data_IF_223237356410
#
_entry.id   IF_223237356410
#
_cell.length_a   1.000
_cell.length_b   1.000
_cell.length_c   1.000
_cell.angle_alpha   90.00
_cell.angle_beta   90.00
_cell.angle_gamma   90.00
#
_symmetry.space_group_name_H-M   'P 1'
#
loop_
_entity.id
_entity.type
_entity.pdbx_description
1 polymer ?
#
# COMPACT_ATOMS: atom_id res chain seq x y z
N UNK A 1 10.92 8.43 -40.69
CA UNK A 1 10.06 7.18 -40.28
C UNK A 1 11.49 6.38 -39.64
N UNK A 2 11.58 6.61 -38.22
CA UNK A 2 12.23 6.36 -37.12
C UNK A 2 11.50 4.81 -36.58
N UNK A 3 12.50 3.48 -37.46
CA UNK A 3 12.02 2.05 -37.15
C UNK A 3 12.71 1.92 -35.59
N UNK A 4 12.19 2.39 -34.93
CA UNK A 4 12.51 1.72 -33.63
C UNK A 4 12.66 0.25 -33.50
N UNK A 5 13.32 -0.13 -33.00
CA UNK A 5 13.97 -1.77 -32.81
C UNK A 5 13.15 -2.10 -31.72
N UNK A 6 12.14 -3.29 -32.00
CA UNK A 6 11.08 -3.79 -31.05
C UNK A 6 12.59 -4.20 -29.79
N UNK A 7 12.82 -4.21 -28.71
CA UNK A 7 13.58 -4.62 -27.99
C UNK A 7 13.80 -6.34 -28.29
N UNK A 8 14.24 -6.58 -28.16
CA UNK A 8 14.16 -8.71 -28.31
C UNK A 8 14.21 -9.01 -27.15
N UNK A 9 13.29 -9.54 -26.30
CA UNK A 9 12.59 -9.87 -25.87
C UNK A 9 12.76 -11.27 -25.03
N UNK A 10 12.77 -12.01 -26.37
CA UNK A 10 12.19 -13.17 -26.91
C UNK A 10 13.49 -13.87 -27.50
N UNK A 11 13.42 -15.25 -27.70
CA UNK A 11 14.38 -16.16 -28.57
C UNK A 11 13.34 -15.87 -29.77
N UNK A 12 14.61 -15.07 -30.71
CA UNK A 12 14.12 -15.41 -32.45
C UNK A 12 14.04 -16.75 -32.81
N UNK A 13 13.92 -18.17 -31.99
CA UNK A 13 13.89 -19.47 -32.56
C UNK A 13 12.75 -20.26 -32.06
N UNK A 14 12.72 -19.88 -30.58
CA UNK A 14 11.64 -20.70 -29.81
C UNK A 14 11.73 -19.90 -28.44
N UNK A 15 10.59 -18.64 -28.93
CA UNK A 15 10.20 -18.26 -27.68
C UNK A 15 9.13 -18.94 -26.33
N UNK A 16 8.16 -19.79 -26.84
CA UNK A 16 7.59 -20.68 -25.85
C UNK A 16 8.53 -21.91 -25.33
N UNK A 17 9.39 -22.19 -25.92
CA UNK A 17 10.26 -23.23 -25.34
C UNK A 17 11.33 -22.48 -24.13
N UNK A 18 11.43 -21.22 -24.66
CA UNK A 18 12.43 -20.27 -23.61
C UNK A 18 11.55 -20.38 -22.63
N UNK A 19 10.09 -19.48 -22.23
CA UNK A 19 9.60 -19.54 -21.41
C UNK A 19 9.28 -20.76 -20.34
N UNK A 20 8.35 -21.55 -21.37
CA UNK A 20 8.07 -23.17 -20.41
C UNK A 20 9.89 -23.66 -19.80
N UNK A 21 11.03 -23.13 -19.95
CA UNK A 21 12.47 -23.63 -19.76
C UNK A 21 12.17 -23.09 -17.98
N UNK A 22 11.95 -21.47 -18.73
CA UNK A 22 12.11 -20.33 -17.51
C UNK A 22 10.92 -20.63 -16.16
N UNK A 23 9.74 -21.15 -16.57
CA UNK A 23 8.91 -21.35 -15.62
C UNK A 23 9.10 -22.66 -14.90
N UNK A 24 9.47 -24.04 -15.31
CA UNK A 24 9.80 -25.16 -15.11
C UNK A 24 10.93 -24.54 -14.22
N UNK A 25 12.07 -23.74 -14.58
CA UNK A 25 13.10 -23.53 -13.15
C UNK A 25 12.50 -22.93 -12.24
N UNK A 26 10.90 -22.37 -11.92
CA UNK A 26 11.12 -21.13 -10.74
C UNK A 26 10.05 -22.18 -9.82
N UNK A 27 10.48 -21.92 -8.53
CA UNK A 27 9.42 -22.35 -7.15
C UNK A 27 8.62 -21.71 -7.54
N UNK A 28 6.79 -22.08 -7.77
CA UNK A 28 5.96 -20.81 -8.40
C UNK A 28 5.41 -20.98 -6.45
N UNK A 29 5.94 -21.77 -5.42
CA UNK A 29 4.98 -21.62 -4.29
C UNK A 29 3.79 -22.43 -4.15
N UNK A 30 3.37 -23.19 -3.39
CA UNK A 30 1.85 -23.69 -3.53
C UNK A 30 0.88 -22.87 -3.15
N UNK A 31 1.02 -22.24 -2.40
CA UNK A 31 -0.25 -21.22 -2.06
C UNK A 31 -0.08 -19.94 -2.33
N UNK A 32 0.43 -19.53 -3.94
CA UNK A 32 0.57 -18.38 -4.45
C UNK A 32 -0.37 -18.26 -5.29
N UNK A 33 -1.68 -17.17 -4.58
CA UNK A 33 -2.32 -17.00 -5.28
C UNK A 33 -2.70 -15.47 -6.18
N UNK A 34 -1.66 -14.70 -6.04
CA UNK A 34 -1.49 -13.67 -6.87
C UNK A 34 0.04 -13.61 -7.60
N UNK A 35 0.30 -13.51 -8.76
CA UNK A 35 1.57 -13.45 -10.07
C UNK A 35 1.78 -12.48 -10.53
N UNK A 36 2.74 -11.03 -10.19
CA UNK A 36 3.24 -10.16 -10.65
C UNK A 36 3.84 -10.24 -11.83
N UNK A 37 3.99 -9.92 -13.24
CA UNK A 37 4.75 -10.54 -13.86
C UNK A 37 5.04 -8.81 -14.53
N UNK A 38 6.27 -8.68 -14.28
CA UNK A 38 6.84 -7.88 -14.76
C UNK A 38 7.56 -7.21 -16.15
N UNK A 39 7.09 -6.83 -16.89
CA UNK A 39 7.50 -6.99 -18.18
C UNK A 39 7.61 -8.37 -18.96
N UNK A 40 6.31 -8.60 -19.41
CA UNK A 40 6.77 -10.39 -19.72
C UNK A 40 7.18 -10.20 -21.45
N UNK A 41 7.00 -8.89 -21.90
CA UNK A 41 7.20 -8.82 -23.37
C UNK A 41 5.92 -9.60 -24.05
N UNK A 42 6.06 -10.39 -24.96
CA UNK A 42 4.86 -10.75 -25.76
C UNK A 42 4.29 -12.35 -25.00
N UNK A 43 4.44 -12.32 -23.86
CA UNK A 43 3.75 -12.68 -22.59
C UNK A 43 3.24 -14.51 -22.93
N UNK A 44 4.37 -14.70 -23.24
CA UNK A 44 4.59 -16.36 -23.44
C UNK A 44 4.84 -17.08 -22.24
N UNK A 45 5.11 -15.97 -20.86
CA UNK A 45 4.68 -16.27 -19.56
C UNK A 45 3.10 -17.34 -19.24
N UNK A 46 2.17 -15.94 -19.73
CA UNK A 46 1.07 -16.10 -19.22
C UNK A 46 -0.19 -16.84 -19.22
N UNK A 47 0.20 -17.91 -20.69
CA UNK A 47 -0.92 -18.95 -20.91
C UNK A 47 -0.13 -20.41 -20.25
N UNK A 48 1.07 -20.52 -20.30
CA UNK A 48 1.93 -21.29 -19.55
C UNK A 48 1.48 -21.46 -17.87
N UNK A 49 1.62 -20.17 -17.67
CA UNK A 49 1.50 -20.22 -15.96
C UNK A 49 0.03 -20.17 -15.38
N UNK A 50 -1.01 -19.76 -16.25
CA UNK A 50 -2.71 -20.00 -16.40
C UNK A 50 -2.71 -21.47 -16.15
N UNK A 51 -1.85 -22.00 -16.96
CA UNK A 51 -1.57 -23.97 -17.32
C UNK A 51 -1.58 -24.71 -15.99
N UNK A 52 -0.49 -24.17 -15.03
CA UNK A 52 0.21 -24.66 -13.88
C UNK A 52 -0.43 -24.01 -12.80
N UNK A 53 -1.36 -23.09 -12.84
CA UNK A 53 -2.31 -22.62 -11.77
C UNK A 53 -3.20 -21.86 -12.38
N UNK A 54 -4.48 -22.44 -12.69
CA UNK A 54 -5.57 -22.34 -12.79
C UNK A 54 -6.34 -21.09 -12.22
N UNK A 55 -6.08 -21.44 -10.89
CA UNK A 55 -6.73 -20.66 -10.01
C UNK A 55 -6.25 -19.29 -9.72
N UNK A 56 -4.91 -19.10 -10.12
CA UNK A 56 -4.19 -18.17 -9.40
C UNK A 56 -4.62 -16.46 -10.19
N UNK A 57 -4.33 -15.28 -9.72
CA UNK A 57 -4.51 -14.08 -10.52
C UNK A 57 -3.45 -13.82 -11.37
N UNK A 58 -3.39 -13.55 -12.36
CA UNK A 58 -1.89 -12.93 -12.86
C UNK A 58 -2.16 -11.62 -13.32
N UNK A 59 -1.38 -10.31 -12.78
CA UNK A 59 -0.97 -9.13 -12.98
C UNK A 59 -0.04 -8.84 -13.68
N UNK A 60 0.22 -8.04 -14.98
CA UNK A 60 1.07 -7.17 -15.63
C UNK A 60 1.39 -6.14 -15.25
N UNK A 61 2.70 -5.90 -15.51
CA UNK A 61 3.19 -4.59 -15.18
C UNK A 61 4.01 -4.57 -16.29
N UNK A 62 3.73 -3.40 -17.25
CA UNK A 62 4.50 -2.88 -18.26
C UNK A 62 5.63 -1.72 -17.80
N UNK A 63 7.15 -1.55 -18.72
CA UNK A 63 7.82 -0.65 -18.68
C UNK A 63 7.96 0.40 -20.12
N UNK A 64 6.84 -0.24 -21.24
CA UNK A 64 7.18 0.26 -22.01
C UNK A 64 5.63 0.23 -23.05
N UNK A 65 5.19 1.21 -23.68
CA UNK A 65 3.88 1.24 -23.98
C UNK A 65 4.07 0.39 -24.95
N UNK A 66 4.73 0.05 -25.78
CA UNK A 66 5.01 -0.68 -26.91
C UNK A 66 4.24 -1.92 -26.95
N UNK A 67 4.24 -2.70 -25.92
CA UNK A 67 3.26 -3.69 -25.27
C UNK A 67 1.94 -3.49 -25.73
N UNK A 68 1.18 -2.55 -25.03
CA UNK A 68 -0.04 -2.50 -25.11
C UNK A 68 -1.29 -2.87 -25.89
N UNK A 69 -0.57 -2.79 -27.22
CA UNK A 69 -0.98 -3.11 -28.65
C UNK A 69 -1.41 -4.82 -29.13
N UNK A 70 0.34 -5.26 -28.33
CA UNK A 70 0.69 -6.89 -28.32
C UNK A 70 -0.47 -7.76 -27.27
N UNK A 71 -0.08 -6.91 -26.30
CA UNK A 71 -1.15 -6.99 -25.17
C UNK A 71 -2.77 -8.20 -25.27
N UNK A 72 -3.58 -7.99 -26.33
CA UNK A 72 -4.20 -8.50 -26.96
C UNK A 72 -5.20 -7.78 -26.51
N UNK A 73 -6.50 -7.64 -27.24
CA UNK A 73 -7.61 -7.16 -26.38
C UNK A 73 -8.91 -8.60 -25.48
N UNK A 74 -7.44 -9.93 -25.00
CA UNK A 74 -8.29 -10.63 -23.78
C UNK A 74 -8.08 -9.36 -22.47
N UNK A 75 -9.97 -9.31 -21.80
CA UNK A 75 -10.25 -8.30 -20.97
C UNK A 75 -9.72 -8.61 -19.38
N UNK A 76 -9.15 -10.32 -19.94
CA UNK A 76 -9.26 -11.02 -18.41
C UNK A 76 -7.97 -10.94 -17.59
N UNK A 77 -6.63 -9.92 -18.20
CA UNK A 77 -5.35 -9.72 -17.48
C UNK A 77 -5.27 -8.32 -16.98
N UNK A 78 -5.58 -8.36 -15.70
CA UNK A 78 -5.07 -6.59 -15.38
C UNK A 78 -3.38 -6.59 -15.47
N UNK A 79 -3.57 -5.44 -16.33
CA UNK A 79 -1.97 -4.62 -16.89
C UNK A 79 -2.11 -3.13 -16.87
N UNK A 80 -0.78 -2.73 -15.80
CA UNK A 80 -0.28 -1.49 -15.85
C UNK A 80 0.62 -1.14 -16.80
N UNK A 81 0.57 0.27 -17.10
CA UNK A 81 1.20 0.56 -18.02
C UNK A 81 1.53 2.56 -17.57
N UNK A 82 2.83 2.43 -17.66
CA UNK A 82 3.85 3.90 -17.53
C UNK A 82 2.73 4.86 -18.08
N UNK A 83 2.83 6.38 -17.30
CA UNK A 83 2.07 7.20 -17.99
C UNK A 83 0.29 7.22 -18.26
N UNK A 84 -0.19 6.21 -17.40
CA UNK A 84 -1.44 6.46 -17.35
C UNK A 84 -2.05 7.08 -16.50
N UNK A 85 -3.48 7.60 -16.29
CA UNK A 85 -3.99 8.09 -14.80
C UNK A 85 -3.32 7.35 -13.69
N UNK A 86 -3.55 6.08 -13.70
CA UNK A 86 -3.72 5.34 -12.60
C UNK A 86 -1.85 5.01 -12.49
N UNK A 87 -1.20 5.45 -10.96
CA UNK A 87 -0.12 5.37 -10.23
C UNK A 87 0.26 3.88 -10.17
N UNK A 88 1.32 3.63 -10.13
CA UNK A 88 1.61 1.68 -9.78
C UNK A 88 0.76 1.20 -8.60
N UNK A 89 1.15 1.72 -7.59
CA UNK A 89 0.75 1.94 -6.13
C UNK A 89 -0.81 1.41 -6.03
N UNK A 90 -1.40 2.58 -6.88
CA UNK A 90 -2.94 2.45 -7.09
C UNK A 90 -3.54 1.50 -7.81
N UNK A 91 -2.96 1.10 -8.84
CA UNK A 91 -3.34 -0.35 -9.63
C UNK A 91 -3.20 -1.08 -8.55
N UNK A 92 -1.81 -1.66 -8.09
CA UNK A 92 -1.48 -2.92 -7.11
C UNK A 92 -2.85 -3.24 -6.00
N UNK A 93 -3.18 -1.94 -5.54
CA UNK A 93 -4.42 -1.73 -4.62
C UNK A 93 -5.35 -2.06 -4.69
N UNK A 94 -5.89 -1.96 -6.07
CA UNK A 94 -6.87 -2.41 -6.52
C UNK A 94 -7.12 -3.61 -6.64
N UNK A 95 -5.79 -4.14 -7.54
CA UNK A 95 -5.84 -5.43 -7.90
C UNK A 95 -5.42 -6.62 -6.80
N UNK A 96 -4.57 -6.12 -5.93
CA UNK A 96 -4.55 -6.81 -4.81
C UNK A 96 -5.28 -6.46 -3.72
N UNK A 97 -6.20 -7.00 -2.62
CA UNK A 97 -6.62 -6.71 -1.69
C UNK A 97 -5.58 -7.00 -0.61
N UNK A 98 -5.67 -6.50 0.59
CA UNK A 98 -5.02 -6.90 1.62
C UNK A 98 -5.18 -8.20 2.21
N UNK A 99 -4.23 -9.18 1.29
CA UNK A 99 -3.72 -10.46 1.51
C UNK A 99 -2.37 -10.72 2.41
N UNK A 100 -2.18 -12.16 2.53
CA UNK A 100 -0.70 -12.09 3.28
C UNK A 100 0.46 -12.31 1.91
N UNK A 101 1.33 -11.28 2.23
CA UNK A 101 2.72 -11.13 1.29
C UNK A 101 3.12 -12.32 0.57
N UNK A 102 2.88 -14.01 1.64
CA UNK A 102 3.23 -14.95 0.92
C UNK A 102 2.44 -15.34 -0.39
N UNK A 103 1.05 -15.09 -0.38
CA UNK A 103 0.36 -15.21 -1.54
C UNK A 103 0.53 -14.66 -2.38
N UNK A 104 1.88 -13.66 -2.67
CA UNK A 104 1.76 -12.70 -4.17
C UNK A 104 3.03 -13.42 -4.47
N UNK A 105 3.64 -13.41 -5.47
CA UNK A 105 5.20 -13.78 -5.61
C UNK A 105 5.01 -12.62 -7.71
N UNK A 106 6.34 -12.02 -7.33
CA UNK A 106 6.87 -11.37 -8.58
C UNK A 106 7.70 -12.52 -9.14
N UNK A 107 7.45 -12.37 -10.57
CA UNK A 107 8.09 -13.36 -12.00
C UNK A 107 8.78 -12.30 -12.45
N UNK A 108 9.88 -12.27 -12.13
CA UNK A 108 10.79 -11.20 -13.32
C UNK A 108 11.44 -11.73 -14.52
N UNK A 109 11.20 -11.35 -15.25
CA UNK A 109 11.82 -11.53 -16.88
C UNK A 109 12.83 -11.25 -17.11
N UNK A 110 14.30 -12.21 -16.83
CA UNK A 110 15.46 -11.49 -16.97
C UNK A 110 15.54 -10.49 -18.58
N UNK A 111 15.24 -11.08 -19.51
CA UNK A 111 15.95 -10.63 -20.75
C UNK A 111 15.17 -9.02 -20.73
N UNK A 112 13.88 -8.61 -19.96
CA UNK A 112 13.52 -7.10 -20.06
C UNK A 112 14.40 -6.68 -18.51
N UNK A 113 14.66 -7.15 -17.64
CA UNK A 113 15.71 -6.26 -16.41
C UNK A 113 16.85 -5.95 -17.69
N UNK A 114 17.81 -7.05 -18.46
CA UNK A 114 18.84 -6.36 -19.50
C UNK A 114 18.31 -5.39 -20.84
N UNK A 115 17.32 -5.11 -20.89
CA UNK A 115 17.13 -4.15 -21.87
C UNK A 115 16.69 -2.61 -21.23
N UNK A 116 16.02 -3.01 -20.19
CA UNK A 116 15.03 -1.49 -19.59
C UNK A 116 15.70 -0.91 -18.28
N UNK A 117 17.10 -1.96 -18.03
CA UNK A 117 18.00 -1.43 -16.86
C UNK A 117 17.17 -0.75 -15.81
N UNK A 118 17.70 0.27 -15.33
CA UNK A 118 16.66 0.97 -14.50
C UNK A 118 15.45 1.47 -14.07
N UNK A 119 14.87 0.91 -15.45
CA UNK A 119 13.07 1.22 -15.43
C UNK A 119 12.90 0.22 -14.96
N UNK A 120 13.15 -1.00 -15.26
CA UNK A 120 12.86 -2.49 -14.47
C UNK A 120 12.82 -2.31 -13.22
N UNK A 121 14.41 -1.40 -12.83
CA UNK A 121 14.44 -1.99 -11.42
C UNK A 121 13.63 -1.06 -10.73
N UNK A 122 13.47 0.31 -10.78
CA UNK A 122 12.31 0.97 -10.35
C UNK A 122 11.03 0.36 -10.15
N UNK A 123 10.18 -0.14 -10.91
CA UNK A 123 8.95 -0.69 -11.32
C UNK A 123 9.36 -2.25 -10.02
N UNK A 124 9.93 -3.18 -10.24
CA UNK A 124 10.60 -3.81 -9.28
C UNK A 124 10.84 -3.65 -7.82
N UNK A 125 11.24 -2.45 -7.69
CA UNK A 125 11.28 -2.14 -5.70
C UNK A 125 10.28 -1.42 -5.65
N UNK A 126 9.22 -0.45 -6.11
CA UNK A 126 8.11 -0.16 -5.90
C UNK A 126 7.16 -1.15 -5.42
N UNK A 127 7.07 -2.77 -6.72
CA UNK A 127 6.38 -3.51 -6.63
C UNK A 127 6.96 -4.51 -4.94
N UNK A 128 7.70 -4.44 -4.84
CA UNK A 128 8.34 -5.21 -3.67
C UNK A 128 8.25 -3.83 -2.16
N UNK A 129 8.37 -2.99 -2.02
CA UNK A 129 7.65 -2.01 -1.46
C UNK A 129 5.88 -1.91 -1.15
N UNK A 130 5.44 -2.07 -1.94
CA UNK A 130 4.32 -2.41 -1.92
C UNK A 130 3.70 -3.91 -1.42
N UNK A 131 4.56 -5.12 -1.66
CA UNK A 131 4.03 -6.63 -0.95
C UNK A 131 4.67 -6.24 0.27
N UNK A 132 6.05 -5.81 0.72
CA UNK A 132 6.22 -5.26 2.32
C UNK A 132 5.26 -4.59 3.00
N UNK A 133 5.15 -3.32 2.53
CA UNK A 133 3.36 -2.87 3.09
C UNK A 133 2.55 -3.62 3.44
N UNK A 134 2.09 -4.40 2.69
CA UNK A 134 1.03 -5.47 2.79
C UNK A 134 1.00 -6.57 4.02
N UNK A 135 2.50 -6.88 4.29
CA UNK A 135 2.97 -7.97 5.10
C UNK A 135 2.63 -7.28 6.25
N UNK A 136 3.56 -6.34 6.60
CA UNK A 136 3.20 -5.32 7.52
C UNK A 136 2.34 -4.95 8.17
N UNK A 137 0.79 -4.78 7.24
CA UNK A 137 -0.50 -4.77 7.39
C UNK A 137 -0.79 -5.81 7.87
N UNK A 138 -0.87 -6.59 6.87
CA UNK A 138 -1.26 -8.39 7.97
C UNK A 138 -1.13 -8.56 8.74
N UNK A 139 0.10 -8.48 9.60
CA UNK A 139 0.62 -8.67 10.65
C UNK A 139 0.21 -7.83 12.02
N UNK A 140 0.06 -6.35 11.86
CA UNK A 140 -0.16 -5.74 12.56
C UNK A 140 -1.82 -6.21 12.60
N UNK A 141 -2.87 -6.55 11.80
CA UNK A 141 -4.17 -6.91 11.63
C UNK A 141 -4.11 -7.97 12.70
N UNK A 142 -2.69 -9.18 12.78
CA UNK A 142 -2.79 -10.41 13.19
C UNK A 142 -2.59 -10.24 14.66
N UNK A 143 -1.79 -9.51 14.85
CA UNK A 143 -1.26 -9.05 15.92
C UNK A 143 -2.31 -8.54 16.81
N UNK A 144 -3.05 -7.24 16.38
CA UNK A 144 -3.97 -6.45 17.07
C UNK A 144 -5.49 -6.52 17.21
N UNK A 145 -5.88 -7.50 16.03
CA UNK A 145 -7.33 -7.25 15.29
C UNK A 145 -8.40 -7.80 16.22
N UNK A 146 -7.89 -9.01 17.25
CA UNK A 146 -8.74 -9.68 18.05
C UNK A 146 -8.81 -8.20 19.10
N UNK A 147 -7.42 -7.78 19.29
CA UNK A 147 -7.80 -6.84 20.29
C UNK A 147 -8.89 -5.77 20.15
N UNK A 148 -8.74 -4.93 19.19
CA UNK A 148 -9.59 -3.79 18.40
C UNK A 148 -10.84 -4.50 18.27
N UNK A 149 -11.08 -5.63 17.63
CA UNK A 149 -12.78 -6.11 17.96
C UNK A 149 -13.02 -6.21 19.10
N UNK A 150 -12.56 -7.06 20.21
CA UNK A 150 -12.85 -6.49 21.35
C UNK A 150 -13.06 -5.51 22.47
N UNK A 151 -12.43 -4.64 21.77
CA UNK A 151 -12.83 -2.93 22.24
C UNK A 151 -13.76 -2.71 21.57
N UNK A 152 -14.02 -2.47 20.66
CA UNK A 152 -15.16 -2.23 19.45
C UNK A 152 -16.23 -2.58 20.41
N UNK A 153 -16.42 -3.76 20.86
CA UNK A 153 -17.61 -4.44 21.57
C UNK A 153 -17.89 -3.83 23.45
N UNK A 154 -16.57 -4.03 23.61
CA UNK A 154 -16.76 -2.99 25.03
C UNK A 154 -17.07 -1.82 25.04
N UNK A 155 -16.75 -1.03 23.96
CA UNK A 155 -16.63 0.95 23.90
C UNK A 155 -18.56 0.82 23.18
N UNK A 156 -19.29 -0.11 22.56
CA UNK A 156 -20.31 -0.27 21.94
C UNK A 156 -21.00 -0.44 23.29
N UNK A 157 -20.52 -1.30 24.41
CA UNK A 157 -21.72 -1.39 25.38
C UNK A 157 -21.46 -0.56 26.10
N UNK A 158 -20.25 0.77 26.35
CA UNK A 158 -20.39 2.01 27.39
C UNK A 158 -21.00 2.95 26.27
N UNK A 159 -21.59 3.20 25.14
CA UNK A 159 -22.17 4.02 23.96
C UNK A 159 -23.42 4.43 24.58
N UNK A 160 -23.32 5.05 26.15
CA UNK A 160 -24.81 5.54 26.54
C UNK A 160 -25.19 6.48 25.88
N UNK A 161 -24.07 7.69 25.34
CA UNK A 161 -24.51 9.13 25.02
C UNK A 161 -23.59 8.91 23.35
N UNK A 162 -23.87 9.46 22.82
CA UNK A 162 -22.75 10.34 21.54
C UNK A 162 -22.87 11.21 22.12
N UNK A 163 -22.17 11.88 22.41
CA UNK A 163 -21.17 13.63 22.59
C UNK A 163 -21.73 14.09 20.33
N UNK A 164 -22.46 14.49 20.28
CA UNK A 164 -22.12 15.79 19.15
C UNK A 164 -21.90 16.97 19.77
N UNK A 165 -20.41 17.03 18.70
CA UNK A 165 -19.56 18.54 18.39
C UNK A 165 -20.98 19.00 18.95
N UNK A 166 -20.75 20.45 19.18
CA UNK A 166 -21.17 22.02 18.90
C UNK A 166 -20.53 22.60 17.51
N UNK A 167 -20.69 22.83 16.60
CA UNK A 167 -20.33 23.99 15.64
C UNK A 167 -19.24 24.80 16.19
N UNK A 168 -18.34 24.81 15.85
CA UNK A 168 -17.24 25.56 16.28
C UNK A 168 -16.14 26.34 14.61
N UNK A 169 -16.74 27.83 14.98
CA UNK A 169 -16.19 28.82 13.42
C UNK A 169 -14.52 29.38 13.65
N UNK A 170 -14.27 29.41 15.11
CA UNK A 170 -12.71 29.25 15.82
C UNK A 170 -11.85 28.50 15.00
N UNK A 171 -10.87 28.78 15.35
CA UNK A 171 -9.48 28.00 14.88
C UNK A 171 -9.45 26.75 16.00
N UNK A 172 -9.15 25.60 15.04
CA UNK A 172 -8.59 24.39 15.47
C UNK A 172 -7.50 24.28 15.51
N UNK A 173 -6.30 23.69 16.54
CA UNK A 173 -5.15 23.48 17.07
C UNK A 173 -5.23 21.32 16.96
N UNK A 174 -4.66 21.38 15.99
CA UNK A 174 -4.50 19.40 16.34
C UNK A 174 -3.05 19.44 16.94
N UNK A 175 -3.07 19.15 18.51
CA UNK A 175 -1.72 18.27 18.77
C UNK A 175 -1.30 17.18 18.33
N UNK A 176 0.21 16.45 18.18
CA UNK A 176 0.38 15.12 18.66
C UNK A 176 1.66 15.04 19.76
N UNK A 177 1.59 14.04 19.98
CA UNK A 177 3.48 14.08 20.77
C UNK A 177 4.69 14.11 20.57
N UNK A 178 4.73 14.56 19.63
CA UNK A 178 6.47 14.99 18.69
C UNK A 178 6.89 15.68 19.51
N UNK A 179 8.61 16.22 19.22
CA UNK A 179 9.15 16.85 19.97
C UNK A 179 8.83 18.56 19.58
N UNK A 180 8.19 18.72 18.86
CA UNK A 180 7.80 20.32 18.03
C UNK A 180 6.50 20.43 19.06
N UNK A 181 5.83 19.71 19.56
CA UNK A 181 4.85 20.14 20.81
C UNK A 181 5.11 21.08 21.69
N UNK A 182 6.75 21.02 22.52
CA UNK A 182 7.52 21.41 23.47
C UNK A 182 7.58 23.04 23.13
N UNK A 183 7.95 23.43 22.13
CA UNK A 183 8.23 25.08 21.07
C UNK A 183 6.43 25.01 21.22
N UNK A 184 5.62 24.37 20.92
CA UNK A 184 3.92 24.77 20.14
C UNK A 184 3.37 25.60 21.85
N UNK A 185 3.28 24.99 23.01
CA UNK A 185 2.62 24.99 23.83
C UNK A 185 2.54 26.19 24.70
N UNK A 186 3.59 26.86 24.28
CA UNK A 186 3.83 28.66 24.78
C UNK A 186 2.96 29.44 23.48
N UNK A 187 2.90 29.13 21.85
CA UNK A 187 2.36 29.68 20.80
C UNK A 187 0.99 29.26 20.98
N UNK A 188 0.20 28.31 21.48
CA UNK A 188 -0.78 28.12 21.61
C UNK A 188 -1.97 28.44 22.65
N UNK A 189 -0.96 28.99 23.87
CA UNK A 189 -1.03 29.38 25.07
C UNK A 189 -1.10 31.37 24.84
N UNK A 190 -0.74 32.19 23.88
CA UNK A 190 -0.80 32.80 23.18
C UNK A 190 -1.88 33.03 22.86
N UNK A 191 -2.54 32.08 21.52
CA UNK A 191 -3.70 32.15 20.40
C UNK A 191 -4.61 31.86 21.54
N UNK A 192 -4.60 31.58 22.80
CA UNK A 192 -5.92 31.71 23.63
C UNK A 192 -6.19 32.66 24.26
N UNK A 193 -5.62 33.72 24.05
CA UNK A 193 -5.71 35.20 24.99
C UNK A 193 -6.29 36.26 23.51
N UNK A 194 -6.15 35.42 22.22
CA UNK A 194 -6.36 36.26 21.04
C UNK A 194 -7.65 36.04 20.81
N UNK A 195 -8.35 34.65 21.27
CA UNK A 195 -9.75 34.79 20.71
C UNK A 195 -9.91 33.42 21.33
N UNK A 196 -11.06 32.84 20.98
CA UNK A 196 -11.88 31.48 21.88
C UNK A 196 -11.29 30.51 20.27
N UNK A 197 -9.82 29.15 20.85
CA UNK A 197 -9.54 28.57 20.37
C UNK A 197 -10.00 27.03 20.65
N UNK A 198 -10.41 25.63 19.92
CA UNK A 198 -10.48 24.76 19.96
C UNK A 198 -9.20 24.02 19.80
N UNK A 199 -8.92 22.97 21.07
CA UNK A 199 -7.71 22.08 21.21
C UNK A 199 -8.02 20.94 20.96
N UNK A 200 -7.61 19.76 20.15
CA UNK A 200 -8.14 18.22 19.63
C UNK A 200 -6.42 17.86 19.91
N UNK A 201 -6.39 16.86 20.97
CA UNK A 201 -5.20 16.76 21.55
C UNK A 201 -5.86 15.20 20.99
N UNK A 202 -4.26 14.50 20.46
CA UNK A 202 -3.86 13.02 20.32
C UNK A 202 -3.62 12.79 21.88
N UNK A 203 -4.76 11.56 22.22
CA UNK A 203 -4.25 11.08 23.85
C UNK A 203 -2.80 11.46 24.65
N UNK A 204 -1.46 10.50 23.74
CA UNK A 204 0.11 11.06 24.30
C UNK A 204 0.24 12.23 24.24
N UNK A 205 -0.26 13.43 23.94
CA UNK A 205 0.29 14.86 24.01
C UNK A 205 -0.52 15.36 24.95
N UNK A 206 -1.60 14.80 25.85
CA UNK A 206 -2.53 15.47 26.75
C UNK A 206 -1.91 15.82 27.82
N UNK A 207 -0.85 14.69 28.65
CA UNK A 207 0.07 15.29 28.99
C UNK A 207 1.06 16.41 29.18
N UNK A 208 1.64 16.47 28.34
CA UNK A 208 2.17 17.41 28.02
C UNK A 208 1.43 19.13 28.33
N UNK A 209 0.14 19.10 27.48
CA UNK A 209 -0.33 19.97 27.46
C UNK A 209 -1.15 20.89 28.72
N UNK A 210 -1.41 19.92 29.34
CA UNK A 210 -1.93 19.92 30.62
C UNK A 210 -0.90 20.94 31.16
N UNK A 211 0.56 19.77 32.11
CA UNK A 211 2.03 20.57 31.78
C UNK A 211 2.00 21.91 31.45
N UNK A 212 1.93 21.78 30.31
CA UNK A 212 2.15 23.44 29.89
C UNK A 212 0.87 23.96 30.04
N UNK A 213 -0.06 24.18 31.15
CA UNK A 213 -1.31 25.21 31.34
C UNK A 213 -2.25 25.29 30.37
N UNK A 214 -2.14 23.65 29.53
CA UNK A 214 -3.37 24.06 28.32
C UNK A 214 -4.26 22.52 28.38
N UNK A 215 -5.86 22.91 28.60
CA UNK A 215 -6.87 21.87 28.51
C UNK A 215 -6.78 21.80 27.29
N UNK A 216 -7.20 20.15 26.61
CA UNK A 216 -7.64 20.31 25.72
C UNK A 216 -8.83 20.51 25.45
N UNK A 217 -9.63 20.73 25.01
CA UNK A 217 -11.40 20.76 24.21
C UNK A 217 -11.82 19.57 23.98
N UNK A 218 -10.97 18.44 23.24
CA UNK A 218 -11.70 17.42 22.64
C UNK A 218 -10.14 16.12 22.95
N UNK A 219 -10.42 15.22 23.23
CA UNK A 219 -9.09 13.94 23.26
C UNK A 219 -9.24 13.21 22.32
N UNK A 220 -8.67 12.80 21.18
CA UNK A 220 -9.04 11.80 20.32
C UNK A 220 -7.77 10.57 20.89
N UNK A 221 -8.33 9.25 21.02
CA UNK A 221 -7.75 8.14 21.47
C UNK A 221 -8.07 7.30 20.64
N UNK A 222 -7.57 6.27 19.76
CA UNK A 222 -7.06 5.04 19.06
C UNK A 222 -6.96 4.29 19.12
N UNK A 223 -6.14 4.61 20.28
CA UNK A 223 -5.18 2.69 20.93
C UNK A 223 -5.90 2.48 22.08
N UNK A 224 -6.18 1.56 21.73
CA UNK A 224 -6.83 0.70 22.96
C UNK A 224 -5.98 -0.30 24.02
N UNK A 225 -4.42 -0.24 23.68
CA UNK A 225 -3.54 -0.56 24.69
C UNK A 225 -3.51 -0.15 26.02
N UNK A 226 -2.84 -0.64 26.93
CA UNK A 226 -3.23 -0.45 28.23
C UNK A 226 -1.96 0.88 28.46
N UNK A 227 -1.20 0.87 27.43
CA UNK A 227 -0.21 2.49 27.44
C UNK A 227 -0.86 3.61 27.25
N UNK A 228 -2.18 3.55 26.68
CA UNK A 228 -2.84 4.34 26.67
C UNK A 228 -3.38 5.19 27.88
N UNK A 229 -3.75 4.40 28.46
CA UNK A 229 -4.07 4.84 30.17
C UNK A 229 -2.90 5.76 31.07
N UNK A 230 -1.14 5.41 30.56
CA UNK A 230 -0.65 6.24 31.22
C UNK A 230 -0.14 7.35 30.44
N UNK A 231 -0.61 7.70 29.29
CA UNK A 231 -0.74 9.17 28.90
C UNK A 231 -1.53 9.62 29.15
#
# INVERSE_FOLDING_TARGET
MSGAFAPVLHSRYNPQGEAEKYLNALELGAETEYFILIEPGLGYLIPLLKQKRPGAKIIVLHIDGAFRAAAGEEPAIPAWFPGGEVSLQRFLEDEIPDVEARLVRIIEWRPSLRVYGEAYLKVLSETAEFIKRIDANARTVRGFGRRWVNNFFKNLRLLRFLLKPEPFDGPLVITGSGPSLETAIPMIGELKKTGPIRVLAASSSVKALVQGGIIPSLVLSADGGGWALRH
#
